data_IF_108415463051
#
_entry.id   IF_108415463051
#
_cell.length_a   1.000
_cell.length_b   1.000
_cell.length_c   1.000
_cell.angle_alpha   90.00
_cell.angle_beta   90.00
_cell.angle_gamma   90.00
#
_symmetry.space_group_name_H-M   'P 1'
#
loop_
_entity.id
_entity.type
_entity.pdbx_description
1 polymer ?
#
# COMPACT_ATOMS: atom_id res chain seq x y z
N UNK A 1 47.91 -20.23 -21.29
CA UNK A 1 47.20 -18.96 -20.52
C UNK A 1 45.68 -19.11 -20.88
N UNK A 2 45.14 -19.63 -19.74
CA UNK A 2 43.22 -19.69 -19.27
C UNK A 2 43.29 -18.66 -19.06
N UNK A 3 42.50 -17.49 -18.87
CA UNK A 3 41.87 -16.46 -18.25
C UNK A 3 40.85 -17.02 -17.82
N UNK A 4 40.20 -17.51 -16.61
CA UNK A 4 39.15 -17.72 -15.89
C UNK A 4 38.90 -16.05 -15.65
N UNK A 5 37.47 -15.16 -16.44
CA UNK A 5 36.76 -14.20 -15.57
C UNK A 5 35.36 -14.89 -15.09
N UNK A 6 35.70 -14.52 -14.16
CA UNK A 6 34.60 -14.91 -13.02
C UNK A 6 33.63 -13.43 -13.25
N UNK A 7 32.63 -14.02 -13.51
CA UNK A 7 31.25 -12.57 -14.15
C UNK A 7 30.43 -13.00 -12.69
N UNK A 8 30.70 -11.77 -11.50
CA UNK A 8 29.81 -11.40 -10.62
C UNK A 8 28.61 -11.26 -11.13
N UNK A 9 27.16 -12.17 -11.28
CA UNK A 9 26.27 -11.94 -11.74
C UNK A 9 25.22 -11.21 -10.54
N UNK A 10 25.17 -9.97 -10.48
CA UNK A 10 24.23 -9.42 -9.57
C UNK A 10 22.89 -10.17 -10.20
N UNK A 11 21.93 -10.48 -9.47
CA UNK A 11 20.63 -11.06 -9.50
C UNK A 11 19.90 -9.83 -9.08
N UNK A 12 19.62 -8.93 -9.99
CA UNK A 12 18.34 -8.12 -9.17
C UNK A 12 16.72 -9.00 -9.40
N UNK A 13 16.54 -9.76 -8.01
CA UNK A 13 15.53 -10.30 -7.97
C UNK A 13 14.08 -9.10 -7.89
N UNK A 14 13.87 -8.73 -8.79
CA UNK A 14 12.37 -7.98 -9.13
C UNK A 14 11.57 -9.06 -8.55
N UNK A 15 10.86 -8.39 -7.34
CA UNK A 15 9.53 -8.96 -6.84
C UNK A 15 8.56 -8.68 -8.05
N UNK A 16 8.00 -8.93 -8.43
CA UNK A 16 6.53 -8.40 -8.86
C UNK A 16 5.88 -8.51 -7.97
N UNK A 17 5.33 -7.25 -7.02
CA UNK A 17 3.79 -7.62 -6.23
C UNK A 17 2.95 -6.99 -7.13
N UNK A 18 1.73 -8.26 -7.17
CA UNK A 18 0.90 -8.08 -7.76
C UNK A 18 -0.32 -7.65 -6.85
N UNK A 19 -0.98 -6.81 -6.97
CA UNK A 19 -2.17 -5.64 -5.87
C UNK A 19 -3.69 -6.79 -5.86
N UNK A 20 -3.24 -7.32 -5.01
CA UNK A 20 -4.43 -8.09 -4.24
C UNK A 20 -5.97 -7.24 -3.76
N UNK A 21 -7.09 -7.96 -4.30
CA UNK A 21 -8.28 -7.19 -4.34
C UNK A 21 -9.09 -7.50 -2.88
N UNK A 22 -8.53 -6.52 -1.75
CA UNK A 22 -8.45 -6.57 -0.48
C UNK A 22 -10.09 -6.69 0.00
N UNK A 23 -11.37 -6.20 -0.66
CA UNK A 23 -13.25 -6.16 -0.92
C UNK A 23 -13.54 -6.36 -2.12
N UNK A 24 -14.48 -6.71 -2.53
CA UNK A 24 -15.49 -7.50 -3.25
C UNK A 24 -16.54 -7.66 -3.13
N UNK A 25 -17.75 -6.71 -3.68
CA UNK A 25 -19.11 -7.35 -3.30
C UNK A 25 -19.88 -6.77 -4.90
N UNK A 26 -20.52 -8.05 -5.28
CA UNK A 26 -21.51 -7.45 -6.25
C UNK A 26 -22.94 -7.70 -6.17
N UNK A 27 -23.41 -8.12 -5.23
CA UNK A 27 -24.66 -8.30 -4.42
C UNK A 27 -25.67 -9.05 -5.77
N UNK A 28 -25.02 -10.37 -6.37
CA UNK A 28 -25.52 -10.76 -6.94
C UNK A 28 -25.93 -12.23 -6.54
N UNK A 29 -25.75 -12.65 -5.16
CA UNK A 29 -25.71 -14.29 -4.26
C UNK A 29 -27.16 -13.88 -3.66
N UNK A 30 -27.82 -13.01 -3.31
CA UNK A 30 -28.66 -12.83 -2.16
C UNK A 30 -29.63 -11.76 -2.66
N UNK A 31 -31.10 -11.53 -2.28
CA UNK A 31 -32.17 -10.53 -2.62
C UNK A 31 -32.57 -10.25 -1.03
N UNK A 32 -31.59 -10.09 -0.33
CA UNK A 32 -32.09 -10.21 1.14
C UNK A 32 -30.56 -9.17 1.58
N UNK A 33 -30.97 -7.85 2.52
CA UNK A 33 -29.54 -7.14 2.74
C UNK A 33 -28.71 -7.77 3.79
N UNK A 34 -29.45 -8.26 4.43
CA UNK A 34 -28.78 -9.04 5.82
C UNK A 34 -27.34 -10.08 4.94
N UNK A 35 -28.03 -10.57 4.57
CA UNK A 35 -26.91 -11.75 3.71
C UNK A 35 -25.21 -11.14 3.46
N UNK A 36 -25.48 -9.54 2.96
CA UNK A 36 -24.02 -9.05 2.70
C UNK A 36 -23.57 -8.37 4.01
N UNK A 37 -24.10 -8.49 5.38
CA UNK A 37 -23.81 -8.08 6.91
C UNK A 37 -23.69 -9.26 7.07
N UNK A 38 -22.34 -9.00 8.14
CA UNK A 38 -20.89 -9.96 8.88
C UNK A 38 -20.56 -9.02 10.07
N UNK A 39 -20.89 -8.85 11.45
CA UNK A 39 -20.47 -7.60 12.27
C UNK A 39 -19.53 -8.81 13.20
N UNK A 40 -18.26 -8.59 13.72
CA UNK A 40 -17.32 -7.85 12.15
C UNK A 40 -16.93 -8.80 11.24
N UNK A 41 -16.60 -7.75 10.39
CA UNK A 41 -16.69 -8.39 8.88
C UNK A 41 -15.23 -8.95 8.50
N UNK A 42 -14.45 -9.03 10.10
CA UNK A 42 -12.93 -9.40 9.71
C UNK A 42 -12.96 -11.13 9.16
N UNK A 43 -11.95 -11.50 8.16
CA UNK A 43 -11.90 -12.82 8.09
C UNK A 43 -12.90 -12.76 6.39
N UNK A 44 -13.82 -11.53 6.26
CA UNK A 44 -14.50 -11.86 4.89
C UNK A 44 -14.02 -11.09 3.91
N UNK A 45 -14.23 -11.22 2.99
CA UNK A 45 -13.78 -10.62 1.66
C UNK A 45 -14.57 -9.65 0.88
N UNK A 46 -16.14 -10.18 1.35
CA UNK A 46 -17.34 -9.55 0.64
C UNK A 46 -18.49 -9.24 1.42
N UNK A 47 -18.65 -8.99 2.92
CA UNK A 47 -19.54 -8.64 3.88
C UNK A 47 -18.79 -7.46 4.46
N UNK A 48 -20.01 -6.27 4.55
CA UNK A 48 -20.05 -5.05 4.89
C UNK A 48 -20.09 -5.49 6.53
N UNK A 49 -19.60 -4.46 7.47
CA UNK A 49 -19.68 -4.58 8.88
C UNK A 49 -20.96 -3.84 9.37
N UNK A 50 -21.59 -2.91 9.02
CA UNK A 50 -23.25 -2.57 8.73
C UNK A 50 -24.02 -2.32 7.76
N UNK A 51 -25.04 -2.40 7.28
CA UNK A 51 -25.82 -1.56 6.59
C UNK A 51 -26.93 -1.31 7.29
N UNK A 52 -26.99 0.32 7.48
CA UNK A 52 -28.23 0.55 8.99
C UNK A 52 -28.75 2.16 8.33
N UNK A 53 -29.61 2.36 9.21
CA UNK A 53 -30.66 3.48 8.97
C UNK A 53 -30.98 3.99 10.41
N UNK A 54 -31.02 4.76 10.82
CA UNK A 54 -30.67 5.62 12.44
C UNK A 54 -32.63 5.85 12.42
N UNK A 55 -33.79 5.52 11.40
CA UNK A 55 -35.12 5.19 11.91
C UNK A 55 -35.58 5.23 10.46
N UNK A 56 -36.78 4.99 10.22
CA UNK A 56 -38.26 5.07 9.34
C UNK A 56 -37.76 6.79 8.07
N UNK A 57 -38.12 6.06 7.17
CA UNK A 57 -37.72 7.13 6.26
C UNK A 57 -36.61 6.81 4.86
N UNK A 58 -35.65 5.72 5.55
CA UNK A 58 -34.70 5.11 4.84
C UNK A 58 -34.62 4.03 4.92
N UNK A 59 -34.46 3.45 3.11
CA UNK A 59 -34.98 1.80 3.57
C UNK A 59 -33.85 1.16 2.42
N UNK A 60 -32.96 0.14 2.81
CA UNK A 60 -32.07 -0.34 2.26
C UNK A 60 -32.46 -1.82 1.51
N UNK A 61 -32.85 -2.01 0.11
CA UNK A 61 -33.12 -3.15 -0.26
C UNK A 61 -32.09 -3.36 -1.18
N UNK A 62 -31.96 -4.79 -1.88
CA UNK A 62 -31.22 -5.50 -2.93
C UNK A 62 -32.11 -5.22 -4.36
N UNK A 63 -31.93 -4.41 -5.20
CA UNK A 63 -32.58 -4.13 -6.58
C UNK A 63 -32.07 -4.73 -7.57
N UNK A 64 -32.61 -6.05 -8.46
CA UNK A 64 -31.70 -6.15 -9.24
C UNK A 64 -30.51 -6.69 -9.09
N UNK A 65 -30.12 -7.37 -8.12
CA UNK A 65 -28.60 -6.99 -7.81
C UNK A 65 -27.56 -6.34 -7.41
N UNK A 66 -28.19 -5.68 -6.67
CA UNK A 66 -27.82 -4.46 -6.55
C UNK A 66 -28.43 -3.57 -5.07
N UNK A 67 -26.99 -3.06 -4.42
CA UNK A 67 -27.52 -2.76 -3.28
C UNK A 67 -28.61 -1.05 -3.21
N UNK A 68 -29.36 -0.36 -2.88
CA UNK A 68 -30.24 0.33 -3.45
C UNK A 68 -30.57 0.90 -2.32
N UNK A 69 -30.38 2.24 -1.70
CA UNK A 69 -30.96 3.04 -0.64
C UNK A 69 -32.01 4.30 -1.22
N UNK A 70 -33.39 3.71 -0.36
CA UNK A 70 -34.50 4.88 -1.06
C UNK A 70 -34.78 5.54 0.46
N UNK A 71 -34.16 6.96 0.60
CA UNK A 71 -34.49 7.52 0.97
C UNK A 71 -35.48 9.18 1.05
N UNK A 72 -36.23 9.19 2.00
CA UNK A 72 -37.28 10.12 2.16
C UNK A 72 -36.96 11.02 3.72
N UNK A 73 -36.36 10.39 4.28
CA UNK A 73 -36.07 11.16 6.44
C UNK A 73 -34.86 10.61 6.28
N UNK A 74 -34.54 10.61 7.80
CA UNK A 74 -33.59 9.94 8.26
C UNK A 74 -32.00 9.55 7.84
N UNK A 75 -31.17 9.35 8.27
CA UNK A 75 -29.87 9.10 7.95
C UNK A 75 -29.87 7.24 7.53
N UNK A 76 -29.35 6.79 6.86
CA UNK A 76 -28.10 6.32 6.43
C UNK A 76 -27.52 5.86 5.83
N UNK A 77 -26.62 4.30 6.14
CA UNK A 77 -25.38 4.07 5.77
C UNK A 77 -24.83 2.98 5.37
N UNK A 78 -23.60 2.63 5.26
CA UNK A 78 -23.14 1.26 5.17
C UNK A 78 -21.84 1.60 5.37
N UNK A 79 -21.05 0.38 5.90
CA UNK A 79 -19.79 0.62 6.46
C UNK A 79 -18.95 -0.74 6.18
N UNK A 80 -17.44 -0.92 5.81
CA UNK A 80 -16.75 -1.91 5.77
C UNK A 80 -15.01 -1.55 6.47
N UNK A 81 -14.90 -2.00 7.56
CA UNK A 81 -13.92 -1.37 8.47
C UNK A 81 -12.82 -2.03 8.45
N UNK A 82 -11.62 -2.02 8.70
CA UNK A 82 -10.45 -3.19 8.10
C UNK A 82 -10.03 -3.49 7.07
N UNK A 83 -10.85 -2.55 6.02
CA UNK A 83 -10.56 -3.20 4.29
C UNK A 83 -9.61 -3.28 3.88
N UNK A 84 -8.43 -3.02 4.62
CA UNK A 84 -6.92 -3.30 4.26
C UNK A 84 -6.47 -3.95 5.23
N UNK A 85 -7.48 -4.94 6.12
CA UNK A 85 -6.68 -5.67 7.18
C UNK A 85 -6.03 -4.66 8.01
N UNK A 86 -4.75 -5.50 8.63
CA UNK A 86 -3.53 -5.21 9.75
C UNK A 86 -3.05 -4.04 9.11
N UNK A 87 -2.14 -4.33 7.33
CA UNK A 87 -1.71 -3.39 6.63
C UNK A 87 -2.25 -2.44 6.60
N UNK A 88 -2.05 -1.59 7.07
CA UNK A 88 -2.33 0.20 6.45
C UNK A 88 -1.84 0.37 5.36
N UNK A 89 -3.05 0.52 3.85
CA UNK A 89 -2.75 0.90 2.55
C UNK A 89 -1.81 2.02 2.61
N UNK A 90 -0.72 2.66 2.18
CA UNK A 90 -0.42 3.92 1.71
C UNK A 90 -0.83 4.79 0.51
N UNK A 91 -1.66 3.48 -0.40
CA UNK A 91 -2.44 3.65 -1.63
C UNK A 91 -3.82 2.88 -2.12
N UNK A 92 -4.67 3.08 -2.31
CA UNK A 92 -6.16 2.61 -2.43
C UNK A 92 -6.34 3.03 -3.11
N UNK A 93 -7.28 1.97 -4.25
CA UNK A 93 -8.12 1.82 -5.47
C UNK A 93 -9.20 1.45 -4.66
N UNK A 94 -10.54 2.47 -4.89
CA UNK A 94 -11.83 1.85 -4.49
C UNK A 94 -12.82 2.31 -5.84
N UNK A 95 -13.15 1.09 -6.13
CA UNK A 95 -14.06 0.60 -7.87
C UNK A 95 -15.77 0.58 -7.43
N UNK A 96 -16.48 0.98 -8.06
CA UNK A 96 -17.69 0.79 -7.73
C UNK A 96 -19.02 0.95 -8.77
N UNK A 97 -20.05 0.84 -8.94
CA UNK A 97 -20.93 1.31 -10.10
C UNK A 97 -21.56 2.07 -9.05
N UNK A 98 -22.74 3.35 -9.84
CA UNK A 98 -23.71 4.68 -8.84
C UNK A 98 -24.14 4.77 -9.56
N UNK A 99 -25.61 4.91 -9.24
CA UNK A 99 -26.72 5.34 -10.05
C UNK A 99 -27.28 6.12 -9.16
N UNK A 100 -27.95 7.38 -9.32
CA UNK A 100 -29.04 8.37 -8.64
C UNK A 100 -30.68 8.46 -9.33
N UNK A 101 -30.93 8.26 -8.33
CA UNK A 101 -32.86 9.03 -8.85
C UNK A 101 -33.12 10.18 -7.74
N UNK A 102 -32.87 11.06 -8.09
CA UNK A 102 -34.11 12.09 -7.38
C UNK A 102 -34.33 13.12 -8.00
N UNK A 103 -35.50 14.13 -7.36
CA UNK A 103 -36.39 14.65 -7.91
C UNK A 103 -36.14 16.40 -7.82
N UNK A 104 -34.81 16.42 -7.19
CA UNK A 104 -34.57 17.70 -6.31
C UNK A 104 -32.89 17.74 -5.95
N UNK A 105 -33.03 18.83 -6.23
CA UNK A 105 -31.62 19.45 -5.92
C UNK A 105 -31.10 19.29 -4.90
N UNK A 106 -29.94 18.82 -4.15
CA UNK A 106 -29.20 18.76 -2.97
C UNK A 106 -27.88 18.56 -3.54
N UNK A 107 -26.80 19.37 -2.41
CA UNK A 107 -25.88 19.76 -2.37
C UNK A 107 -24.94 18.39 -1.26
N UNK A 108 -24.42 17.33 -1.55
CA UNK A 108 -23.71 16.62 -0.53
C UNK A 108 -25.21 15.98 -0.28
N UNK A 109 -25.64 15.13 -0.93
CA UNK A 109 -27.06 14.42 -0.24
C UNK A 109 -26.51 13.49 0.54
N UNK A 110 -25.34 12.39 -0.18
CA UNK A 110 -24.38 11.72 0.46
C UNK A 110 -23.31 11.34 0.03
N UNK A 111 -22.37 10.73 0.38
CA UNK A 111 -20.80 11.04 0.58
C UNK A 111 -20.36 9.20 0.94
N UNK A 112 -18.87 9.23 0.13
CA UNK A 112 -18.08 8.29 0.37
C UNK A 112 -17.17 8.72 1.45
N UNK A 113 -16.40 7.58 2.49
CA UNK A 113 -15.38 7.84 3.43
C UNK A 113 -14.58 6.99 3.08
N UNK A 114 -13.40 7.75 3.11
CA UNK A 114 -11.84 6.99 3.39
C UNK A 114 -11.22 7.16 4.57
N UNK A 115 -10.81 6.37 5.30
CA UNK A 115 -10.17 6.74 6.80
C UNK A 115 -10.05 5.59 7.70
N UNK A 116 -10.28 6.06 8.80
CA UNK A 116 -9.97 4.79 9.61
C UNK A 116 -10.82 5.13 11.13
N UNK A 117 -11.01 4.36 12.14
CA UNK A 117 -11.69 4.45 13.59
C UNK A 117 -13.30 4.80 13.13
N UNK A 118 -14.11 4.46 12.41
CA UNK A 118 -15.45 4.24 11.40
C UNK A 118 -15.93 3.61 12.59
N UNK A 119 -17.23 3.88 12.70
CA UNK A 119 -18.64 2.82 13.38
C UNK A 119 -19.45 2.56 12.16
N UNK A 120 -19.45 0.69 12.71
CA UNK A 120 -20.46 0.30 11.20
C UNK A 120 -21.46 0.25 11.53
N UNK A 121 -22.13 1.33 12.91
CA UNK A 121 -23.67 1.28 13.49
C UNK A 121 -24.23 2.68 13.14
N UNK A 122 -22.77 3.77 13.40
CA UNK A 122 -23.22 5.21 13.50
C UNK A 122 -24.15 6.06 12.14
N UNK A 123 -25.01 6.42 12.00
CA UNK A 123 -25.61 7.22 10.93
C UNK A 123 -25.52 8.35 10.29
N UNK A 124 -24.50 9.06 11.03
CA UNK A 124 -23.79 10.24 10.99
C UNK A 124 -22.89 10.05 9.84
N UNK A 125 -22.45 11.51 9.43
CA UNK A 125 -21.02 11.19 8.64
C UNK A 125 -20.08 11.04 9.62
N UNK A 126 -18.58 10.62 9.33
CA UNK A 126 -17.56 10.83 9.75
C UNK A 126 -17.02 11.68 10.51
N UNK A 127 -16.28 12.19 11.42
CA UNK A 127 -15.62 13.40 11.45
C UNK A 127 -14.29 13.00 10.91
N UNK A 128 -13.85 14.71 10.53
CA UNK A 128 -12.91 15.10 9.09
C UNK A 128 -11.63 14.53 9.49
N UNK A 129 -11.55 14.50 11.46
CA UNK A 129 -9.75 13.99 12.16
C UNK A 129 -9.97 12.54 11.96
N UNK A 130 -10.87 11.78 11.31
CA UNK A 130 -10.97 10.51 11.48
C UNK A 130 -11.40 10.29 9.76
N UNK A 131 -11.23 11.20 9.32
CA UNK A 131 -11.14 10.65 7.12
C UNK A 131 -10.12 11.67 6.53
N UNK A 132 -9.41 10.07 5.96
CA UNK A 132 -8.42 10.64 5.23
C UNK A 132 -8.77 11.50 3.94
N UNK A 133 -9.93 11.08 3.32
CA UNK A 133 -10.75 11.55 2.09
C UNK A 133 -11.96 10.98 2.00
N UNK A 134 -12.53 12.03 1.03
CA UNK A 134 -14.32 12.21 1.44
C UNK A 134 -15.11 12.66 -0.58
N UNK A 135 -15.52 11.97 -0.41
CA UNK A 135 -16.20 11.85 -2.35
C UNK A 135 -17.37 12.18 -2.20
N UNK A 136 -18.07 13.44 -2.17
CA UNK A 136 -19.77 13.69 -2.14
C UNK A 136 -20.41 13.29 -3.57
N UNK A 137 -21.43 13.36 -3.45
CA UNK A 137 -22.81 13.20 -4.42
C UNK A 137 -23.82 13.97 -3.95
N UNK A 138 -23.58 14.83 -5.17
CA UNK A 138 -25.12 15.73 -5.17
C UNK A 138 -26.42 14.93 -6.07
N UNK A 139 -27.98 15.36 -5.47
CA UNK A 139 -28.63 15.43 -6.15
C UNK A 139 -28.56 16.58 -7.32
N UNK A 140 -29.67 15.85 -8.48
CA UNK A 140 -30.06 17.29 -9.28
C UNK A 140 -31.82 16.92 -9.31
N UNK A 141 -32.22 18.31 -10.32
CA UNK A 141 -33.48 17.42 -10.78
C UNK A 141 -33.72 17.18 -11.35
N UNK A 142 -33.29 16.27 -12.02
CA UNK A 142 -33.28 15.38 -13.25
C UNK A 142 -32.85 14.02 -13.11
N UNK A 143 -34.11 13.15 -12.73
CA UNK A 143 -34.05 11.53 -12.31
C UNK A 143 -32.97 11.37 -13.35
N UNK A 144 -32.11 10.13 -12.82
CA UNK A 144 -30.76 9.43 -13.35
C UNK A 144 -29.50 10.01 -13.46
N UNK A 145 -29.57 11.86 -13.49
CA UNK A 145 -28.22 12.66 -13.06
C UNK A 145 -28.29 13.05 -11.77
N UNK A 146 -26.70 13.19 -11.60
CA UNK A 146 -26.48 13.62 -10.50
C UNK A 146 -24.53 14.20 -11.23
N UNK A 147 -24.00 14.53 -9.94
CA UNK A 147 -22.87 15.45 -9.68
C UNK A 147 -22.05 14.63 -8.77
N UNK A 148 -20.89 14.58 -9.18
CA UNK A 148 -20.01 14.05 -8.00
C UNK A 148 -19.62 15.20 -7.52
N UNK A 149 -18.94 15.39 -5.97
CA UNK A 149 -18.46 16.57 -5.01
C UNK A 149 -17.07 16.39 -4.50
N UNK A 150 -16.08 17.21 -5.06
CA UNK A 150 -15.17 17.77 -4.32
C UNK A 150 -14.94 18.18 -2.92
N UNK A 151 -15.26 17.73 -1.44
CA UNK A 151 -16.03 18.03 -0.45
C UNK A 151 -14.59 19.18 0.15
N UNK A 152 -13.35 19.00 -0.30
CA UNK A 152 -12.47 19.58 0.38
C UNK A 152 -11.98 20.92 -0.51
N UNK A 153 -12.19 20.85 -1.96
CA UNK A 153 -12.07 21.43 -2.97
C UNK A 153 -13.29 22.37 -3.04
N UNK A 154 -14.58 22.03 -2.80
CA UNK A 154 -15.45 23.04 -2.34
C UNK A 154 -16.13 23.08 -4.14
N UNK A 155 -15.56 22.22 -5.18
CA UNK A 155 -16.02 22.09 -6.59
C UNK A 155 -16.86 20.80 -7.17
N UNK A 156 -17.37 20.72 -7.67
CA UNK A 156 -18.61 19.48 -9.21
C UNK A 156 -17.63 19.27 -10.05
N UNK A 157 -18.14 17.69 -9.98
CA UNK A 157 -18.06 17.56 -11.61
C UNK A 157 -19.27 18.22 -12.32
N UNK A 158 -19.15 17.76 -13.63
CA UNK A 158 -19.74 18.02 -14.80
C UNK A 158 -20.81 16.99 -14.44
N UNK A 159 -22.34 17.07 -14.69
CA UNK A 159 -23.26 15.77 -15.00
C UNK A 159 -22.82 14.76 -15.30
N UNK A 160 -23.06 14.05 -14.73
CA UNK A 160 -23.17 12.13 -14.72
C UNK A 160 -24.58 11.80 -14.79
N UNK A 161 -24.65 10.55 -15.33
CA UNK A 161 -25.78 10.53 -16.30
C UNK A 161 -26.20 8.56 -16.23
N UNK A 162 -27.07 8.45 -15.43
CA UNK A 162 -27.27 6.71 -15.86
C UNK A 162 -26.61 5.78 -14.55
N UNK A 163 -26.24 4.84 -15.06
CA UNK A 163 -25.17 4.04 -14.08
C UNK A 163 -23.87 4.51 -14.41
N UNK A 164 -22.61 4.68 -13.87
CA UNK A 164 -21.38 5.04 -13.65
C UNK A 164 -20.34 4.41 -12.83
N UNK A 165 -19.42 3.82 -13.31
CA UNK A 165 -18.44 2.85 -12.74
C UNK A 165 -17.77 4.18 -12.42
N UNK A 166 -17.58 4.35 -10.94
CA UNK A 166 -16.47 5.14 -10.72
C UNK A 166 -15.43 4.83 -10.23
N UNK A 167 -13.99 5.21 -10.63
CA UNK A 167 -12.52 4.50 -9.68
C UNK A 167 -11.93 5.47 -9.27
N UNK A 168 -11.97 5.81 -7.61
CA UNK A 168 -10.77 7.00 -6.72
C UNK A 168 -9.95 5.77 -6.30
N UNK A 169 -8.43 6.76 -6.58
CA UNK A 169 -7.34 6.12 -6.45
C UNK A 169 -7.11 7.44 -5.35
N UNK A 170 -6.25 6.42 -4.31
CA UNK A 170 -5.83 7.90 -2.82
C UNK A 170 -4.62 7.50 -2.70
N UNK A 171 -3.65 8.41 -2.73
CA UNK A 171 -2.40 8.76 -2.34
C UNK A 171 -2.05 8.64 -0.57
N UNK A 172 -1.93 8.45 0.06
CA UNK A 172 -1.88 8.82 1.03
C UNK A 172 -0.02 8.61 1.52
N UNK A 173 0.72 7.96 0.60
CA UNK A 173 2.20 8.65 0.75
C UNK A 173 2.33 9.62 0.86
N UNK A 174 4.14 9.96 1.10
CA UNK A 174 4.70 11.25 1.22
C UNK A 174 5.07 11.70 -0.17
N UNK A 175 4.86 10.89 -1.04
CA UNK A 175 5.28 11.19 -2.69
C UNK A 175 4.51 11.02 -3.49
N UNK A 176 4.37 11.34 -5.10
CA UNK A 176 3.69 10.78 -6.15
C UNK A 176 3.88 9.10 -6.40
N UNK A 177 2.20 8.92 -6.41
CA UNK A 177 2.16 7.94 -7.09
C UNK A 177 1.89 7.24 -8.62
N UNK A 178 2.56 6.79 -9.30
CA UNK A 178 2.13 6.32 -10.79
C UNK A 178 1.35 5.12 -10.43
N UNK A 179 -0.05 5.10 -11.33
CA UNK A 179 -0.95 4.54 -11.74
C UNK A 179 -0.99 3.79 -13.55
N UNK A 180 -1.70 2.84 -13.46
CA UNK A 180 -2.56 2.40 -14.92
C UNK A 180 -3.99 2.90 -14.50
N UNK A 181 -4.63 4.36 -15.18
CA UNK A 181 -5.83 4.89 -15.19
C UNK A 181 -6.79 4.14 -16.03
N UNK A 182 -7.85 4.15 -15.78
CA UNK A 182 -9.35 3.44 -16.43
C UNK A 182 -9.02 3.19 -17.85
N UNK A 183 -9.12 4.25 -18.39
CA UNK A 183 -8.34 4.49 -20.06
C UNK A 183 -6.84 3.65 -20.40
N UNK A 184 -6.74 3.13 -19.79
CA UNK A 184 -5.50 2.50 -19.49
C UNK A 184 -3.94 3.15 -20.06
N UNK A 185 -4.22 4.42 -19.94
CA UNK A 185 -2.74 5.34 -19.69
C UNK A 185 -2.86 5.58 -18.13
N UNK A 186 -0.73 6.01 -18.35
CA UNK A 186 -0.56 5.79 -16.91
C UNK A 186 -0.61 7.27 -16.67
N UNK A 187 -1.00 7.01 -15.71
CA UNK A 187 -1.45 8.73 -14.60
C UNK A 187 -0.66 8.83 -13.22
N UNK A 188 -0.11 9.93 -12.82
CA UNK A 188 0.29 9.99 -11.53
C UNK A 188 -0.49 11.04 -10.61
N UNK A 189 -0.84 10.28 -9.74
CA UNK A 189 -1.45 11.40 -8.31
C UNK A 189 -0.39 11.38 -7.21
N UNK A 190 -0.41 12.95 -6.82
CA UNK A 190 0.87 13.67 -6.00
C UNK A 190 0.48 13.04 -4.41
N UNK A 191 1.16 13.27 -3.35
CA UNK A 191 1.96 13.08 -2.08
C UNK A 191 0.30 13.47 -1.92
N UNK A 192 -0.51 12.96 -0.77
CA UNK A 192 -1.54 13.10 0.20
C UNK A 192 -2.64 13.79 -0.79
N UNK A 193 -3.20 13.16 -2.15
CA UNK A 193 -4.22 13.86 -3.12
C UNK A 193 -4.81 12.26 -3.26
N UNK A 194 -6.02 12.53 -4.32
CA UNK A 194 -6.73 11.63 -5.17
C UNK A 194 -7.12 11.82 -5.98
N UNK A 195 -7.32 10.96 -7.25
CA UNK A 195 -8.11 11.62 -8.15
C UNK A 195 -9.45 10.23 -8.21
N UNK A 196 -10.38 11.03 -9.23
CA UNK A 196 -11.54 10.19 -9.35
C UNK A 196 -12.06 10.09 -10.79
N UNK A 197 -12.34 9.43 -11.42
CA UNK A 197 -12.92 8.82 -12.81
C UNK A 197 -13.95 8.41 -12.37
N UNK A 198 -14.56 9.02 -13.81
CA UNK A 198 -16.17 8.32 -14.05
C UNK A 198 -16.00 7.70 -15.10
N UNK A 199 -16.00 6.28 -15.42
CA UNK A 199 -15.74 5.51 -16.65
C UNK A 199 -14.35 5.37 -16.76
N UNK A 200 -14.32 6.42 -18.58
CA UNK A 200 -12.87 6.45 -18.47
C UNK A 200 -12.26 8.20 -18.84
N UNK A 201 -12.98 8.63 -18.07
CA UNK A 201 -12.91 10.08 -18.19
C UNK A 201 -12.30 10.65 -16.75
N UNK A 202 -11.34 11.31 -16.39
CA UNK A 202 -10.84 11.71 -14.93
C UNK A 202 -12.12 12.96 -14.74
N UNK A 203 -12.71 12.92 -13.40
CA UNK A 203 -13.78 14.19 -12.90
C UNK A 203 -12.97 15.03 -11.90
N UNK A 204 -12.21 14.43 -11.41
CA UNK A 204 -10.92 15.18 -10.28
C UNK A 204 -9.95 14.90 -10.46
N UNK A 205 -8.89 15.55 -10.80
CA UNK A 205 -7.64 15.44 -10.42
C UNK A 205 -7.12 16.23 -9.51
N UNK A 206 -6.22 15.60 -8.66
CA UNK A 206 -5.54 15.80 -7.65
C UNK A 206 -5.91 16.49 -6.33
N UNK A 207 -7.39 16.01 -6.17
CA UNK A 207 -7.94 16.25 -4.75
C UNK A 207 -7.01 16.21 -3.70
N UNK A 208 -6.96 17.15 -2.89
CA UNK A 208 -6.58 17.30 -1.04
C UNK A 208 -7.60 16.37 -0.44
N UNK A 209 -6.59 15.22 0.19
CA UNK A 209 -7.29 14.27 1.19
C UNK A 209 -7.51 15.47 2.22
N UNK A 210 -9.00 15.38 3.18
CA UNK A 210 -9.28 15.81 3.92
C UNK A 210 -8.29 16.24 5.02
N UNK A 211 -7.55 15.33 5.91
CA UNK A 211 -6.63 15.26 6.79
C UNK A 211 -5.68 13.93 6.41
N UNK A 212 -4.49 14.53 5.84
CA UNK A 212 -3.35 13.51 5.59
C UNK A 212 -2.80 12.60 7.08
N UNK A 213 -2.43 11.33 6.47
CA UNK A 213 -1.91 10.58 7.13
C UNK A 213 -2.70 9.73 7.80
N UNK A 214 -4.60 10.34 8.01
CA UNK A 214 -4.96 9.08 8.07
C UNK A 214 -5.29 8.00 7.38
N UNK A 215 -4.98 6.67 8.14
CA UNK A 215 -4.92 5.38 7.61
C UNK A 215 -5.96 4.99 6.73
N UNK A 216 -5.55 4.55 5.51
CA UNK A 216 -6.71 3.87 4.66
C UNK A 216 -7.43 2.68 5.39
N UNK A 217 -8.33 2.65 6.09
CA UNK A 217 -8.58 1.57 6.64
C UNK A 217 -9.80 0.85 6.43
N UNK A 218 -10.70 1.85 6.59
CA UNK A 218 -12.34 1.58 6.43
C UNK A 218 -12.91 2.82 5.54
N UNK A 219 -13.92 1.73 4.64
CA UNK A 219 -14.90 2.36 4.06
C UNK A 219 -15.74 2.81 4.59
N UNK A 220 -16.94 4.25 4.19
CA UNK A 220 -17.83 4.33 4.73
C UNK A 220 -18.96 5.32 3.64
N UNK A 221 -20.29 4.88 3.75
CA UNK A 221 -21.18 5.28 2.89
C UNK A 221 -22.03 6.32 3.81
N UNK A 222 -22.86 7.50 3.72
CA UNK A 222 -23.06 8.26 4.70
C UNK A 222 -24.67 8.97 3.77
N UNK A 223 -25.78 8.49 3.70
CA UNK A 223 -26.53 9.78 3.46
C UNK A 223 -27.78 10.36 4.56
N UNK A 224 -27.63 11.58 4.31
CA UNK A 224 -28.59 12.01 5.52
C UNK A 224 -29.09 13.55 5.11
N UNK A 225 -29.14 13.88 3.61
CA UNK A 225 -29.30 14.98 3.12
C UNK A 225 -30.14 14.19 1.87
N UNK A 226 -31.66 14.99 1.19
CA UNK A 226 -31.88 15.01 -0.20
C UNK A 226 -32.94 13.61 0.15
N UNK A 227 -33.81 13.53 -0.69
CA UNK A 227 -34.70 12.83 -1.18
C UNK A 227 -34.73 12.38 -2.38
N UNK A 228 -34.78 10.99 -2.56
CA UNK A 228 -34.34 9.76 -3.59
C UNK A 228 -33.26 8.94 -3.43
N UNK A 229 -32.81 8.20 -4.38
CA UNK A 229 -32.14 6.72 -4.29
C UNK A 229 -31.03 6.87 -4.54
N UNK A 230 -29.82 5.98 -4.17
CA UNK A 230 -28.61 5.46 -4.94
C UNK A 230 -28.80 4.36 -4.93
N UNK A 231 -28.10 3.57 -6.00
CA UNK A 231 -28.05 2.47 -6.19
C UNK A 231 -26.23 2.13 -6.52
N UNK A 232 -25.43 1.46 -5.54
CA UNK A 232 -24.56 1.09 -5.89
C UNK A 232 -24.30 -0.67 -5.74
N UNK A 233 -23.22 -0.38 -6.61
CA UNK A 233 -23.23 -1.97 -7.23
C UNK A 233 -21.46 -2.46 -7.25
N UNK A 234 -20.62 -3.65 -7.54
CA UNK A 234 -19.86 -4.18 -8.41
C UNK A 234 -18.58 -3.49 -7.50
N UNK A 235 -18.64 -3.47 -6.01
CA UNK A 235 -17.23 -2.94 -5.26
C UNK A 235 -15.99 -3.74 -5.39
N UNK A 236 -15.08 -2.93 -5.77
CA UNK A 236 -13.46 -3.50 -5.61
C UNK A 236 -12.71 -2.15 -4.75
N UNK A 237 -12.45 -3.43 -4.18
CA UNK A 237 -10.90 -2.58 -3.20
C UNK A 237 -9.56 -2.81 -3.05
N UNK A 238 -8.87 -2.47 -3.38
CA UNK A 238 -7.59 -3.05 -3.50
C UNK A 238 -6.60 -1.86 -2.92
N UNK A 239 -5.51 -2.11 -1.95
CA UNK A 239 -4.33 -1.69 -1.96
C UNK A 239 -3.37 -2.21 -2.85
N UNK A 240 -3.10 -0.76 -3.29
CA UNK A 240 -1.67 -0.76 -4.41
C UNK A 240 -0.49 -0.48 -3.76
N UNK A 241 0.42 -1.36 -4.30
CA UNK A 241 1.53 -2.03 -3.78
C UNK A 241 2.72 -0.55 -4.07
N UNK A 242 3.29 -0.17 -2.98
CA UNK A 242 3.78 1.11 -2.98
C UNK A 242 5.79 0.87 -3.04
N UNK A 243 6.18 1.02 -4.07
CA UNK A 243 7.67 0.71 -4.13
C UNK A 243 8.65 1.06 -3.31
N UNK A 244 8.96 0.23 -2.26
CA UNK A 244 10.16 0.61 -1.43
C UNK A 244 11.31 -0.12 -2.17
N UNK A 245 12.04 1.39 -2.01
CA UNK A 245 13.32 1.50 -2.25
C UNK A 245 14.30 0.18 -1.40
N UNK A 246 14.80 -0.81 -0.99
CA UNK A 246 15.45 -1.13 0.08
C UNK A 246 17.09 -1.09 -0.52
N UNK A 247 17.57 -0.56 0.77
CA UNK A 247 19.44 -0.65 0.84
C UNK A 247 19.64 -1.98 1.55
N UNK A 248 20.52 -2.64 1.07
CA UNK A 248 21.14 -3.64 1.93
C UNK A 248 22.07 -3.28 2.56
N UNK A 249 22.40 -3.36 3.92
CA UNK A 249 23.14 -3.18 5.15
C UNK A 249 24.76 -3.71 4.79
N UNK A 250 25.73 -3.06 3.81
CA UNK A 250 26.82 -3.81 3.25
C UNK A 250 27.92 -3.81 4.94
N UNK A 251 27.20 -3.17 5.65
CA UNK A 251 28.46 -3.28 6.66
C UNK A 251 28.52 -4.40 7.76
N UNK A 252 27.23 -5.54 7.81
CA UNK A 252 27.71 -6.93 7.91
C UNK A 252 28.38 -7.85 7.61
N UNK A 253 29.03 -7.64 6.69
CA UNK A 253 29.81 -8.79 5.37
C UNK A 253 31.37 -8.46 5.99
N UNK A 254 31.90 -8.18 6.72
CA UNK A 254 32.93 -7.34 7.46
C UNK A 254 33.32 -8.08 8.90
N UNK A 255 33.22 -9.55 8.78
CA UNK A 255 33.72 -10.65 10.07
C UNK A 255 35.36 -9.72 9.99
N UNK A 256 35.22 -9.03 11.59
CA UNK A 256 37.00 -8.86 11.93
C UNK A 256 37.75 -10.06 11.60
N UNK A 257 38.18 -10.97 10.86
CA UNK A 257 39.29 -11.76 10.96
C UNK A 257 40.88 -11.38 11.27
N UNK A 258 41.20 -10.54 10.59
CA UNK A 258 42.24 -9.52 11.10
C UNK A 258 41.86 -8.26 11.89
N UNK A 259 42.48 -7.45 13.00
CA UNK A 259 42.49 -6.43 13.90
C UNK A 259 43.82 -5.41 13.33
N UNK A 260 44.71 -6.04 12.17
CA UNK A 260 45.60 -5.29 12.11
C UNK A 260 45.84 -5.20 10.24
N UNK A 261 45.72 -4.29 9.27
CA UNK A 261 45.99 -4.52 8.10
C UNK A 261 46.86 -3.91 7.47
N UNK A 262 47.87 -3.21 8.35
CA UNK A 262 48.85 -2.67 8.36
C UNK A 262 50.21 -4.07 9.85
N UNK A 263 51.30 -4.96 8.92
CA UNK A 263 51.36 -5.54 9.14
C UNK A 263 53.04 -5.28 9.51
N UNK A 264 54.10 -5.17 10.68
CA UNK A 264 54.93 -5.41 10.98
C UNK A 264 55.37 -6.50 11.20
N UNK A 265 55.91 -7.79 11.97
CA UNK A 265 55.75 -9.67 12.10
C UNK A 265 54.97 -9.82 12.66
N UNK A 266 53.88 -9.49 13.22
CA UNK A 266 52.52 -10.05 13.64
C UNK A 266 51.29 -9.57 13.36
N UNK A 267 50.72 -10.88 12.59
CA UNK A 267 49.10 -11.08 12.47
C UNK A 267 48.25 -11.12 13.93
N UNK A 268 47.02 -10.09 13.88
CA UNK A 268 46.46 -10.43 14.79
C UNK A 268 44.98 -10.32 14.57
N UNK A 269 44.71 -12.01 15.31
CA UNK A 269 42.93 -11.84 15.02
C UNK A 269 41.86 -11.89 15.74
N UNK A 270 40.62 -10.96 14.87
CA UNK A 270 39.65 -10.90 15.60
C UNK A 270 38.72 -11.99 16.00
N UNK A 271 39.28 -13.40 15.27
CA UNK A 271 38.05 -14.50 15.42
C UNK A 271 38.99 -15.61 15.67
N UNK A 272 38.46 -16.90 16.06
CA UNK A 272 38.91 -18.20 16.05
C UNK A 272 38.74 -18.73 14.39
N UNK A 273 39.64 -19.12 14.22
CA UNK A 273 39.22 -19.42 12.34
C UNK A 273 40.71 -20.48 12.20
N UNK A 274 40.91 -21.34 11.08
CA UNK A 274 41.07 -21.57 10.22
C UNK A 274 41.84 -20.87 9.15
N UNK A 275 43.17 -20.35 9.23
CA UNK A 275 43.35 -19.22 8.05
C UNK A 275 44.32 -19.69 7.43
N UNK A 276 44.63 -19.04 5.96
CA UNK A 276 45.04 -19.48 5.08
C UNK A 276 46.13 -17.70 5.21
N UNK A 277 46.86 -17.83 4.41
CA UNK A 277 47.62 -16.28 3.81
C UNK A 277 48.31 -16.44 2.64
N UNK A 278 47.43 -15.49 1.79
CA UNK A 278 47.80 -15.86 0.30
C UNK A 278 48.66 -14.58 -0.30
N UNK A 279 49.63 -14.91 -1.17
CA UNK A 279 49.90 -13.72 -1.91
C UNK A 279 49.67 -12.93 -3.36
N UNK A 280 49.83 -12.27 -3.98
CA UNK A 280 49.53 -11.69 -5.01
C UNK A 280 49.16 -12.50 -6.31
N UNK A 281 50.26 -13.64 -6.27
CA UNK A 281 50.03 -14.83 -7.35
C UNK A 281 48.71 -16.05 -6.60
N UNK A 282 48.37 -15.71 -5.80
CA UNK A 282 47.28 -16.47 -5.61
C UNK A 282 47.93 -17.80 -4.92
N UNK A 283 48.91 -18.03 -4.34
CA UNK A 283 49.62 -19.08 -3.73
C UNK A 283 49.78 -18.80 -2.21
N UNK A 284 49.74 -19.98 -1.35
CA UNK A 284 48.83 -20.13 -0.27
C UNK A 284 50.68 -20.17 0.66
N UNK A 285 50.95 -19.00 0.97
CA UNK A 285 52.76 -18.96 1.92
C UNK A 285 52.49 -19.09 3.39
N UNK A 286 51.37 -19.54 4.00
CA UNK A 286 51.27 -19.72 5.75
C UNK A 286 49.57 -20.35 5.86
N UNK A 287 50.25 -21.01 6.42
CA UNK A 287 48.54 -21.30 7.27
C UNK A 287 48.62 -21.36 8.89
N UNK A 288 47.63 -21.33 9.78
CA UNK A 288 47.95 -21.36 10.74
C UNK A 288 45.88 -21.63 11.32
N UNK A 289 46.20 -22.52 12.77
CA UNK A 289 44.54 -22.45 13.53
C UNK A 289 44.92 -21.31 14.52
N UNK A 290 44.22 -20.06 14.45
CA UNK A 290 44.66 -19.25 15.57
C UNK A 290 42.83 -19.00 16.27
N UNK A 291 43.24 -18.71 17.47
CA UNK A 291 42.23 -17.74 18.29
C UNK A 291 42.31 -16.53 18.58
N UNK A 292 40.98 -15.75 18.85
CA UNK A 292 40.70 -14.38 18.91
C UNK A 292 41.99 -14.28 19.64
N UNK A 293 42.42 -12.71 19.06
CA UNK A 293 43.75 -12.18 20.00
C UNK A 293 44.80 -12.82 19.51
N UNK A 294 44.96 -13.84 19.41
CA UNK A 294 46.34 -14.54 19.11
C UNK A 294 47.33 -13.82 17.90
N UNK A 295 48.20 -14.32 18.05
CA UNK A 295 49.02 -13.55 17.04
C UNK A 295 50.12 -14.61 15.94
N UNK A 296 49.72 -14.27 14.91
CA UNK A 296 50.72 -15.41 14.30
C UNK A 296 51.79 -14.40 13.45
N UNK A 297 52.88 -14.75 13.93
CA UNK A 297 54.57 -14.28 13.15
C UNK A 297 54.54 -14.32 11.74
N UNK A 298 55.15 -13.65 10.96
CA UNK A 298 54.91 -13.33 9.39
C UNK A 298 56.29 -12.46 9.18
N UNK A 299 56.80 -12.24 10.08
CA UNK A 299 58.50 -12.26 9.77
C UNK A 299 59.30 -12.52 8.58
N UNK A 300 59.01 -13.91 8.31
CA UNK A 300 59.61 -14.37 7.09
C UNK A 300 58.98 -14.46 5.67
N UNK A 301 57.95 -13.48 5.38
CA UNK A 301 57.27 -12.99 4.50
C UNK A 301 57.35 -11.62 4.13
N UNK A 302 57.54 -11.77 3.04
CA UNK A 302 58.53 -10.16 2.29
C UNK A 302 57.59 -9.16 2.48
N UNK A 303 58.04 -8.03 2.22
CA UNK A 303 56.96 -6.73 2.21
C UNK A 303 56.27 -6.85 0.97
N UNK A 304 54.95 -7.06 1.03
CA UNK A 304 54.11 -6.68 0.03
C UNK A 304 52.64 -6.68 0.51
N UNK A 305 51.45 -6.77 -0.28
CA UNK A 305 50.32 -6.95 0.22
C UNK A 305 49.79 -8.56 -0.03
N UNK A 306 49.15 -9.06 1.13
CA UNK A 306 48.94 -10.60 1.41
C UNK A 306 46.84 -10.32 1.24
N UNK A 307 46.21 -11.53 1.09
CA UNK A 307 45.31 -12.07 1.55
C UNK A 307 45.48 -12.77 2.21
N UNK A 308 44.66 -12.89 4.01
CA UNK A 308 44.14 -13.33 4.64
C UNK A 308 42.45 -13.96 4.38
N UNK A 309 42.65 -15.42 4.50
CA UNK A 309 41.44 -15.68 4.21
C UNK A 309 41.17 -16.62 5.63
N UNK A 310 39.81 -16.70 5.81
CA UNK A 310 39.70 -18.14 6.80
C UNK A 310 37.95 -18.03 7.00
N UNK A 311 37.55 -19.31 7.40
CA UNK A 311 36.28 -19.17 7.90
C UNK A 311 35.57 -18.66 9.67
N UNK A 312 34.91 -17.66 9.85
CA UNK A 312 34.88 -17.08 10.87
C UNK A 312 33.39 -17.98 10.93
N UNK A 313 32.77 -18.11 11.67
CA UNK A 313 31.03 -18.29 12.09
C UNK A 313 30.72 -19.33 10.90
N UNK A 314 30.86 -19.89 9.94
CA UNK A 314 30.52 -20.99 9.35
C UNK A 314 30.75 -20.17 7.70
N UNK A 315 31.27 -18.58 7.83
CA UNK A 315 31.38 -17.74 6.25
C UNK A 315 32.91 -17.63 6.31
N UNK A 316 32.90 -18.09 5.07
CA UNK A 316 34.49 -17.60 4.40
C UNK A 316 34.63 -15.86 4.23
N UNK A 317 35.54 -15.12 4.75
CA UNK A 317 35.82 -14.13 4.77
C UNK A 317 37.43 -14.04 4.52
N UNK A 318 37.48 -12.84 3.87
CA UNK A 318 38.93 -12.63 3.15
C UNK A 318 38.92 -10.86 3.46
N UNK A 319 40.34 -10.75 4.12
CA UNK A 319 40.75 -9.85 4.23
C UNK A 319 42.19 -9.47 3.26
N UNK A 320 42.45 -7.95 3.23
CA UNK A 320 43.46 -7.53 2.46
C UNK A 320 44.60 -6.97 3.68
N UNK A 321 45.56 -7.69 3.39
CA UNK A 321 46.62 -6.66 4.44
C UNK A 321 48.15 -6.31 3.47
N UNK A 322 49.35 -5.54 4.49
CA UNK A 322 49.93 -5.05 4.01
C UNK A 322 51.32 -5.29 4.85
N UNK A 323 52.07 -5.91 4.63
CA UNK A 323 53.47 -6.21 5.47
C UNK A 323 54.37 -5.14 4.90
N UNK A 324 54.72 -4.51 5.88
CA UNK A 324 55.69 -3.46 5.79
C UNK A 324 57.31 -4.04 6.07
#
# INVERSE_FOLDING_TARGET
MKKIYSLLAVVALTATATAQNTFQQDFSSSSTVADYVNTPAVGTTDKFDGITTSNSGSVWSIDSGALKIARTGNAAQFARLGVTGDTNAEVLSVQFDLSVSSSSSTTNAAAFYIGSGYSATANSAPSNASSNSRLGVNFSTTSGTFQLRNIAGSSNSANLTGVQKLTWIINNTSSEYTYTAPDGSTQTVAASKSDVWAGNAIVFDEMVATTSGVALQDLKFAISNGTGSLTVDNFVIKALPVPTMSVGDVKNGKANLVKNTIVSNELIFGAAAKVSVINMNGQVVKTAEVSENSRLDVSSLVKGTYVVTGVVNGQSVSQKIIKK
#
